data_IF_909734258798
#
_entry.id   IF_909734258798
#
_cell.length_a   1.000
_cell.length_b   1.000
_cell.length_c   1.000
_cell.angle_alpha   90.00
_cell.angle_beta   90.00
_cell.angle_gamma   90.00
#
_symmetry.space_group_name_H-M   'P 1'
#
loop_
_entity.id
_entity.type
_entity.pdbx_description
1 polymer ?
#
# COMPACT_ATOMS: atom_id res chain seq x y z
N UNK A 1 24.52 -41.99 -1.33
CA UNK A 1 23.36 -41.36 -0.33
C UNK A 1 24.24 -40.78 0.31
N UNK A 2 24.29 -39.22 -0.08
CA UNK A 2 25.26 -38.60 1.03
C UNK A 2 23.98 -37.37 1.59
N UNK A 3 23.98 -38.24 3.37
CA UNK A 3 22.78 -36.68 3.89
C UNK A 3 23.40 -35.63 4.05
N UNK A 4 23.04 -34.50 3.07
CA UNK A 4 23.12 -33.22 3.32
C UNK A 4 22.53 -32.49 4.61
N UNK A 5 22.76 -31.82 5.63
CA UNK A 5 22.58 -31.39 6.57
C UNK A 5 22.39 -30.27 5.88
N UNK A 6 20.62 -29.94 6.33
CA UNK A 6 19.96 -28.94 6.05
C UNK A 6 20.24 -28.14 7.34
N UNK A 7 21.04 -26.94 7.06
CA UNK A 7 21.08 -25.77 8.23
C UNK A 7 20.20 -24.84 8.65
N UNK A 8 19.19 -25.06 8.70
CA UNK A 8 18.46 -24.02 9.13
C UNK A 8 18.80 -22.22 8.42
N UNK A 9 18.25 -21.95 7.78
CA UNK A 9 18.20 -20.18 7.49
C UNK A 9 18.68 -19.11 8.38
N UNK A 10 19.64 -18.65 8.98
CA UNK A 10 19.19 -17.88 10.14
C UNK A 10 19.32 -16.77 9.71
N UNK A 11 19.94 -15.75 8.01
CA UNK A 11 19.80 -14.40 8.08
C UNK A 11 20.06 -14.49 6.33
N UNK A 12 19.48 -13.17 6.29
CA UNK A 12 19.76 -12.91 4.60
C UNK A 12 20.30 -11.55 4.15
N UNK A 13 21.20 -11.85 3.46
CA UNK A 13 22.55 -10.53 2.67
C UNK A 13 21.84 -10.31 1.58
N UNK A 14 21.32 -8.49 1.48
CA UNK A 14 21.03 -7.74 1.74
C UNK A 14 21.86 -6.87 0.31
N UNK A 15 22.17 -7.42 -1.32
CA UNK A 15 22.98 -6.46 -2.06
C UNK A 15 22.66 -5.03 -2.15
N UNK A 16 23.46 -3.77 -1.44
CA UNK A 16 22.80 -2.78 -1.55
C UNK A 16 23.57 -1.61 -2.06
N UNK A 17 23.67 -0.59 -2.51
CA UNK A 17 24.48 0.51 -3.34
C UNK A 17 25.55 0.93 -3.04
N UNK A 18 26.79 -0.57 -2.45
CA UNK A 18 27.89 0.01 -2.09
C UNK A 18 29.13 0.54 -2.85
N UNK A 19 28.82 0.70 -4.68
CA UNK A 19 29.47 0.94 -5.67
C UNK A 19 29.41 2.76 -5.54
N UNK A 20 28.57 3.32 -5.04
CA UNK A 20 28.40 4.39 -6.01
C UNK A 20 27.60 5.24 -3.99
N UNK A 21 28.29 5.93 -3.05
CA UNK A 21 28.54 6.51 -2.05
C UNK A 21 27.86 8.23 -2.07
N UNK A 22 28.18 8.59 -3.24
CA UNK A 22 27.16 9.96 -3.77
C UNK A 22 25.88 10.04 -3.89
N UNK A 23 25.78 8.82 -4.41
CA UNK A 23 23.58 8.43 -5.03
C UNK A 23 23.25 7.55 -3.71
N UNK A 24 24.14 6.97 -2.40
CA UNK A 24 23.60 6.74 -1.52
C UNK A 24 23.09 7.68 -0.53
N UNK A 25 23.60 9.02 0.01
CA UNK A 25 23.22 9.93 0.39
C UNK A 25 21.95 10.60 -0.37
N UNK A 26 22.24 11.07 -1.57
CA UNK A 26 20.71 11.51 -1.71
C UNK A 26 19.74 10.43 -1.77
N UNK A 27 19.95 8.95 -1.81
CA UNK A 27 18.67 8.72 -2.08
C UNK A 27 18.27 8.46 -0.58
N UNK A 28 19.09 8.34 0.76
CA UNK A 28 19.09 8.30 2.15
C UNK A 28 18.04 9.50 2.39
N UNK A 29 18.42 11.07 2.39
CA UNK A 29 17.82 11.95 2.36
C UNK A 29 16.28 12.14 1.85
N UNK A 30 16.23 11.54 0.19
CA UNK A 30 14.91 11.80 -0.08
C UNK A 30 14.06 10.41 0.49
N UNK A 31 14.30 9.39 0.35
CA UNK A 31 13.43 8.14 1.52
C UNK A 31 12.91 8.45 2.78
N UNK A 32 14.42 9.38 3.46
CA UNK A 32 13.85 10.00 5.04
C UNK A 32 12.54 10.89 4.73
N UNK A 33 12.84 11.67 3.92
CA UNK A 33 12.12 12.83 3.46
C UNK A 33 10.21 12.63 3.20
N UNK A 34 10.23 11.10 2.51
CA UNK A 34 8.88 10.71 2.08
C UNK A 34 8.75 10.26 3.13
N UNK A 35 9.38 9.23 3.95
CA UNK A 35 9.38 8.54 5.20
C UNK A 35 8.05 9.89 6.50
N UNK A 36 8.98 10.70 6.29
CA UNK A 36 8.40 11.68 7.85
C UNK A 36 7.35 12.14 7.05
N UNK A 37 7.23 12.26 5.61
CA UNK A 37 5.62 12.96 5.00
C UNK A 37 4.59 11.83 5.32
N UNK A 38 5.15 10.96 5.33
CA UNK A 38 4.15 9.94 5.14
C UNK A 38 3.82 9.85 6.72
N UNK A 39 4.24 9.76 7.83
CA UNK A 39 4.25 9.38 9.17
C UNK A 39 3.33 10.77 9.96
N UNK A 40 3.81 12.15 8.92
CA UNK A 40 2.90 13.44 9.72
C UNK A 40 1.79 13.49 8.82
N UNK A 41 2.06 13.16 7.79
CA UNK A 41 0.76 13.42 6.87
C UNK A 41 -0.91 12.63 7.27
N UNK A 42 -0.43 11.37 6.86
CA UNK A 42 -1.11 10.20 7.91
C UNK A 42 -1.68 10.24 9.26
N UNK A 43 -0.57 10.69 10.32
CA UNK A 43 -0.95 10.72 11.49
C UNK A 43 -1.80 12.03 11.82
N UNK A 44 -1.86 13.23 11.29
CA UNK A 44 -2.64 14.13 11.10
C UNK A 44 -4.34 13.70 10.74
N UNK A 45 -3.85 12.59 9.28
CA UNK A 45 -5.47 12.72 8.99
C UNK A 45 -6.31 11.55 10.07
N UNK A 46 -5.84 10.48 11.03
CA UNK A 46 -5.98 10.00 11.70
C UNK A 46 -6.70 11.04 13.10
N UNK A 47 -5.24 11.59 12.99
CA UNK A 47 -6.04 13.05 14.20
C UNK A 47 -7.28 14.03 13.90
N UNK A 48 -7.24 14.10 13.17
CA UNK A 48 -8.41 14.94 12.50
C UNK A 48 -9.83 13.68 11.71
N UNK A 49 -9.67 13.44 11.88
CA UNK A 49 -11.01 11.93 11.58
C UNK A 49 -11.20 11.50 12.88
N UNK A 50 -10.29 11.35 14.32
CA UNK A 50 -10.81 10.66 15.59
C UNK A 50 -11.40 11.72 16.27
N UNK A 51 -10.82 13.30 16.42
CA UNK A 51 -10.96 14.08 16.79
C UNK A 51 -12.29 15.59 16.31
N UNK A 52 -12.31 15.46 14.98
CA UNK A 52 -13.44 15.98 14.81
C UNK A 52 -14.39 16.18 14.08
N UNK A 53 -15.65 15.67 14.83
CA UNK A 53 -16.96 15.13 14.79
C UNK A 53 -17.48 15.34 13.34
N UNK A 54 -17.10 16.50 12.91
CA UNK A 54 -17.71 16.84 11.32
C UNK A 54 -17.38 16.09 10.30
N UNK A 55 -16.19 15.22 10.51
CA UNK A 55 -15.33 14.05 9.98
C UNK A 55 -15.72 12.66 9.93
N UNK A 56 -16.74 12.33 10.95
CA UNK A 56 -17.49 11.10 11.34
C UNK A 56 -18.12 10.09 9.92
N UNK A 57 -17.92 11.26 9.39
CA UNK A 57 -18.23 9.94 7.97
C UNK A 57 -18.01 8.71 7.39
N UNK A 58 -18.38 7.95 6.98
CA UNK A 58 -17.63 6.34 6.26
C UNK A 58 -16.46 6.76 5.90
N UNK A 59 -16.83 7.78 4.57
CA UNK A 59 -15.72 7.96 3.35
C UNK A 59 -14.20 8.46 4.28
N UNK A 60 -14.51 8.88 5.54
CA UNK A 60 -12.84 9.71 6.46
C UNK A 60 -12.55 8.25 7.12
N UNK A 61 -13.69 7.88 7.61
CA UNK A 61 -13.52 6.33 8.58
C UNK A 61 -12.45 5.46 8.13
N UNK A 62 -12.71 5.07 6.32
CA UNK A 62 -11.72 4.55 5.47
C UNK A 62 -10.44 4.89 5.42
N UNK A 63 -10.96 6.63 4.99
CA UNK A 63 -9.31 7.02 5.09
C UNK A 63 -8.24 7.16 6.31
N UNK A 64 -9.26 7.12 7.15
CA UNK A 64 -8.06 6.75 8.61
C UNK A 64 -7.64 5.33 8.99
N UNK A 65 -8.07 4.30 7.98
CA UNK A 65 -8.00 3.28 8.37
C UNK A 65 -6.63 2.72 6.99
N UNK A 66 -6.89 3.80 5.68
CA UNK A 66 -5.75 3.77 4.68
C UNK A 66 -4.71 4.47 5.75
N UNK A 67 -4.92 5.29 6.13
CA UNK A 67 -3.63 6.13 6.56
C UNK A 67 -3.18 5.36 7.79
N UNK A 68 -3.65 4.71 8.52
CA UNK A 68 -3.12 3.66 9.66
C UNK A 68 -2.24 2.45 8.79
N UNK A 69 -2.70 1.51 7.88
CA UNK A 69 -1.98 0.79 6.96
C UNK A 69 -1.17 1.50 6.13
N UNK A 70 -1.21 3.00 5.83
CA UNK A 70 0.05 3.83 5.08
C UNK A 70 1.33 3.77 6.02
N UNK A 71 1.00 3.93 7.53
CA UNK A 71 2.31 4.05 8.52
C UNK A 71 2.40 2.65 8.71
N UNK A 72 1.88 2.03 8.89
CA UNK A 72 2.39 0.50 9.56
C UNK A 72 3.23 -0.33 7.72
N UNK A 73 2.80 0.13 6.92
CA UNK A 73 3.86 -0.55 5.33
C UNK A 73 5.01 -0.21 5.33
N UNK A 74 4.88 1.84 5.38
CA UNK A 74 6.08 2.30 5.55
C UNK A 74 6.86 1.89 6.63
N UNK A 75 6.67 1.56 7.41
CA UNK A 75 7.36 1.26 9.37
C UNK A 75 7.96 0.48 9.22
N UNK A 76 7.32 -0.97 8.62
CA UNK A 76 8.00 -1.87 8.57
C UNK A 76 9.06 -2.12 7.83
N UNK A 77 8.99 -1.16 6.56
CA UNK A 77 10.11 -1.67 5.43
C UNK A 77 11.19 -0.20 5.48
N UNK A 78 10.28 1.02 5.44
CA UNK A 78 11.39 2.09 5.11
C UNK A 78 12.52 1.83 6.21
N UNK A 79 12.64 2.03 7.36
CA UNK A 79 13.50 1.75 8.61
C UNK A 79 14.80 1.04 8.26
N UNK A 80 14.65 -0.06 7.65
CA UNK A 80 15.39 -1.50 7.36
C UNK A 80 16.23 -0.70 5.80
N UNK A 81 15.43 -0.32 5.07
CA UNK A 81 16.33 0.44 3.93
C UNK A 81 17.45 1.56 3.84
N UNK A 82 16.75 2.46 5.51
CA UNK A 82 17.48 3.35 5.57
C UNK A 82 18.52 2.98 6.27
N UNK A 83 18.55 2.28 7.18
CA UNK A 83 19.56 1.54 7.94
C UNK A 83 20.94 0.78 6.83
N UNK A 84 20.26 -0.13 5.67
CA UNK A 84 21.27 -0.19 4.62
C UNK A 84 21.83 0.52 4.06
N UNK A 85 21.68 1.60 4.13
CA UNK A 85 22.45 2.83 3.69
C UNK A 85 23.17 3.43 4.26
N UNK A 86 23.02 2.95 5.79
CA UNK A 86 24.05 3.50 6.60
C UNK A 86 25.46 2.48 7.08
N UNK A 87 24.97 1.24 7.12
CA UNK A 87 25.79 -0.03 7.28
C UNK A 87 26.33 -0.76 6.66
N UNK A 88 27.40 -1.27 6.52
CA UNK A 88 27.62 -1.82 5.74
C UNK A 88 28.16 -3.54 5.79
N UNK A 89 27.39 -4.02 6.70
CA UNK A 89 26.62 -5.22 6.74
C UNK A 89 25.13 -4.85 6.75
N UNK A 90 24.41 -5.62 5.86
CA UNK A 90 23.23 -5.46 5.32
C UNK A 90 22.38 -6.82 5.65
N UNK A 91 22.18 -7.15 6.69
CA UNK A 91 22.13 -8.37 7.51
C UNK A 91 20.21 -8.69 8.00
N UNK A 92 19.18 -9.27 7.40
CA UNK A 92 18.08 -9.42 8.15
C UNK A 92 17.55 -10.80 8.24
N UNK A 93 17.56 -10.81 9.64
CA UNK A 93 17.01 -12.23 10.61
C UNK A 93 15.94 -13.08 9.46
N UNK A 94 15.63 -13.92 9.13
CA UNK A 94 14.54 -14.71 8.62
C UNK A 94 13.44 -14.35 9.35
N UNK A 95 13.11 -14.49 10.83
CA UNK A 95 11.86 -13.68 11.48
C UNK A 95 11.48 -12.66 11.12
N UNK A 96 12.76 -11.55 10.68
CA UNK A 96 12.52 -9.75 10.47
C UNK A 96 11.48 -9.90 8.85
N UNK A 97 12.68 -11.02 8.43
CA UNK A 97 12.32 -10.90 7.13
C UNK A 97 10.65 -11.87 6.66
N UNK A 98 10.23 -12.71 7.20
CA UNK A 98 8.98 -13.33 6.89
C UNK A 98 7.92 -12.02 7.82
N UNK A 99 8.05 -11.59 9.01
CA UNK A 99 7.36 -10.33 9.34
C UNK A 99 7.09 -9.09 8.31
N UNK A 100 8.23 -8.80 7.86
CA UNK A 100 8.21 -7.71 6.97
C UNK A 100 7.06 -8.22 5.52
N UNK A 101 7.85 -9.53 5.21
CA UNK A 101 6.91 -10.02 4.47
C UNK A 101 5.00 -10.18 4.82
N UNK A 102 5.16 -10.40 5.67
CA UNK A 102 3.66 -10.34 6.61
C UNK A 102 2.79 -9.32 6.41
N UNK A 103 3.33 -7.78 6.84
CA UNK A 103 2.67 -6.68 6.99
C UNK A 103 2.74 -6.38 5.50
N UNK A 104 3.37 -6.53 4.50
CA UNK A 104 3.80 -6.02 3.06
C UNK A 104 2.52 -6.56 2.20
N UNK A 105 2.24 -7.84 2.68
CA UNK A 105 0.91 -8.60 1.86
C UNK A 105 -0.41 -8.11 2.53
N UNK A 106 0.03 -8.03 3.86
CA UNK A 106 -1.74 -7.62 4.95
C UNK A 106 -1.99 -6.36 4.39
N UNK A 107 -0.92 -5.68 4.15
CA UNK A 107 -1.33 -3.74 3.95
C UNK A 107 -1.76 -3.99 2.28
N UNK A 108 -0.54 -4.20 1.57
CA UNK A 108 -1.36 -4.19 0.24
C UNK A 108 -2.52 -4.84 -0.06
N UNK A 109 -3.00 -6.04 0.35
CA UNK A 109 -4.33 -6.80 -0.20
C UNK A 109 -5.66 -5.99 0.67
N UNK A 110 -5.03 -5.03 1.96
CA UNK A 110 -6.44 -4.83 2.62
C UNK A 110 -6.48 -3.55 1.90
N UNK A 111 -5.32 -2.52 1.39
CA UNK A 111 -5.40 -1.40 1.06
C UNK A 111 -6.46 -1.60 -0.56
N UNK A 112 -6.24 -2.25 -1.46
CA UNK A 112 -6.72 -2.43 -2.46
C UNK A 112 -8.61 -2.63 -1.95
N UNK A 113 -8.93 -3.40 -0.96
CA UNK A 113 -10.03 -3.95 -0.34
C UNK A 113 -11.16 -2.48 0.04
N UNK A 114 -9.84 -1.74 0.86
CA UNK A 114 -10.33 0.03 1.26
C UNK A 114 -10.65 0.66 0.43
N UNK A 115 -9.87 0.98 -0.59
CA UNK A 115 -10.42 1.70 -1.92
C UNK A 115 -11.68 1.31 -2.86
N UNK A 116 -12.16 0.20 -3.08
CA UNK A 116 -13.17 -0.62 -3.47
C UNK A 116 -14.11 -0.09 -2.44
N UNK A 117 -14.21 -0.36 -1.03
CA UNK A 117 -14.89 0.15 -0.51
C UNK A 117 -14.96 1.68 -0.18
N UNK A 118 -14.66 2.43 -0.37
CA UNK A 118 -14.52 4.13 -0.62
C UNK A 118 -15.26 4.11 -1.82
N UNK A 119 -14.86 3.60 -2.63
CA UNK A 119 -15.46 3.67 -4.19
C UNK A 119 -16.86 3.25 -4.04
N UNK A 120 -17.38 2.45 -3.15
CA UNK A 120 -18.90 1.94 -2.49
C UNK A 120 -19.81 2.65 -2.35
N UNK A 121 -18.76 3.86 -0.81
CA UNK A 121 -19.51 4.61 -0.41
C UNK A 121 -19.71 5.69 -1.07
N UNK A 122 -18.99 6.04 -2.00
CA UNK A 122 -18.84 7.46 -2.87
C UNK A 122 -19.99 7.15 -4.18
N UNK A 123 -20.19 5.66 -4.89
CA UNK A 123 -21.71 5.46 -5.27
C UNK A 123 -22.89 5.38 -4.58
N UNK A 124 -22.46 4.98 -3.03
CA UNK A 124 -24.36 5.29 -2.68
C UNK A 124 -24.45 6.87 -2.62
N UNK A 125 -23.70 7.15 -1.95
CA UNK A 125 -23.59 8.51 -1.61
C UNK A 125 -23.99 9.00 -3.14
N UNK A 126 -23.58 8.96 -4.02
CA UNK A 126 -24.63 9.96 -5.35
C UNK A 126 -25.28 9.16 -6.29
N UNK A 127 -25.50 7.77 -6.17
CA UNK A 127 -26.82 6.93 -6.90
C UNK A 127 -27.66 7.05 -6.55
N UNK A 128 -27.49 6.85 -5.15
CA UNK A 128 -28.57 6.64 -4.18
C UNK A 128 -28.77 7.40 -2.77
N UNK A 129 -28.68 8.85 -3.38
CA UNK A 129 -28.73 9.74 -2.31
C UNK A 129 -29.80 9.51 -0.69
N UNK A 130 -30.96 9.32 -1.32
CA UNK A 130 -32.25 8.94 -0.07
C UNK A 130 -32.05 7.59 0.90
N UNK A 131 -31.29 6.66 -0.05
CA UNK A 131 -31.01 5.43 0.72
C UNK A 131 -29.37 5.53 1.44
N UNK A 132 -28.46 6.28 0.93
CA UNK A 132 -27.48 6.73 1.52
C UNK A 132 -27.19 6.86 3.39
N UNK A 133 -27.91 6.98 4.60
CA UNK A 133 -28.07 7.27 5.86
C UNK A 133 -28.35 5.74 6.32
N UNK A 134 -29.04 4.90 5.26
CA UNK A 134 -29.27 3.76 6.11
C UNK A 134 -28.30 2.45 5.44
N UNK A 135 -28.21 2.70 4.48
CA UNK A 135 -27.02 1.80 3.85
C UNK A 135 -25.34 2.36 4.13
N UNK A 136 -25.45 3.06 4.69
CA UNK A 136 -23.87 3.46 5.10
C UNK A 136 -23.61 4.28 6.84
N UNK A 137 -24.78 3.43 7.50
CA UNK A 137 -24.73 3.56 8.93
C UNK A 137 -23.38 2.93 9.44
N UNK A 138 -23.02 3.14 10.75
CA UNK A 138 -22.33 2.65 11.40
C UNK A 138 -22.15 0.95 11.32
N UNK A 139 -23.35 0.59 11.79
CA UNK A 139 -23.21 -0.81 12.25
C UNK A 139 -23.12 -1.52 10.68
N UNK A 140 -22.78 -1.27 9.31
CA UNK A 140 -22.49 -1.58 7.91
C UNK A 140 -21.35 -0.99 7.93
N UNK A 141 -20.61 0.27 8.05
CA UNK A 141 -19.09 0.27 7.24
C UNK A 141 -18.55 -0.04 8.31
N UNK A 142 -18.57 -0.36 9.80
CA UNK A 142 -17.57 -0.78 10.26
C UNK A 142 -17.10 -2.26 10.37
N UNK A 143 -18.02 -3.05 9.85
CA UNK A 143 -17.46 -4.15 9.60
C UNK A 143 -17.20 -4.63 8.54
N UNK A 144 -17.82 -3.10 7.10
CA UNK A 144 -16.72 -3.67 6.34
C UNK A 144 -15.54 -3.02 6.06
N UNK A 145 -14.89 -1.90 6.93
CA UNK A 145 -13.40 -2.06 7.29
C UNK A 145 -12.79 -3.26 7.61
N UNK A 146 -13.50 -4.20 8.84
CA UNK A 146 -12.95 -4.84 9.68
C UNK A 146 -12.67 -6.19 8.65
N UNK A 147 -13.46 -6.36 7.87
CA UNK A 147 -13.30 -7.16 6.63
C UNK A 147 -12.32 -7.27 5.66
N UNK A 148 -12.01 -6.21 5.55
CA UNK A 148 -10.81 -5.59 4.52
C UNK A 148 -9.41 -6.12 5.45
N UNK A 149 -9.29 -5.67 6.48
CA UNK A 149 -8.32 -6.45 7.51
C UNK A 149 -8.32 -7.58 7.64
N UNK A 150 -9.29 -8.08 7.85
CA UNK A 150 -9.29 -9.63 7.80
C UNK A 150 -8.92 -10.34 6.59
N UNK A 151 -9.28 -10.10 5.69
CA UNK A 151 -9.04 -10.42 4.25
C UNK A 151 -7.89 -10.55 4.14
N UNK A 152 -7.43 -9.10 4.00
CA UNK A 152 -5.79 -8.86 4.21
C UNK A 152 -4.75 -9.82 4.67
N UNK A 153 -5.19 -9.88 5.76
CA UNK A 153 -4.11 -10.94 6.83
C UNK A 153 -4.63 -11.93 6.80
N UNK A 154 -6.00 -12.78 6.44
CA UNK A 154 -5.41 -14.06 5.81
C UNK A 154 -5.14 -14.31 4.44
N UNK A 155 -5.29 -13.62 3.42
CA UNK A 155 -4.21 -13.59 2.61
C UNK A 155 -2.80 -14.08 2.43
N UNK A 156 -2.18 -12.75 3.54
CA UNK A 156 -0.86 -12.57 4.27
C UNK A 156 -0.46 -14.06 4.87
N UNK A 157 -1.15 -14.47 5.37
CA UNK A 157 -0.81 -15.34 6.40
C UNK A 157 -0.99 -16.98 5.59
N UNK A 158 -1.93 -16.97 4.13
CA UNK A 158 -1.94 -18.22 3.21
C UNK A 158 -0.55 -17.83 2.45
N UNK A 159 -0.07 -16.97 1.95
CA UNK A 159 0.69 -16.78 0.98
C UNK A 159 2.34 -17.10 1.98
N UNK A 160 2.19 -16.78 3.12
CA UNK A 160 3.39 -16.81 3.89
C UNK A 160 3.56 -18.70 4.09
N UNK A 161 2.37 -18.83 4.83
CA UNK A 161 2.63 -20.43 5.07
C UNK A 161 3.10 -21.29 3.93
N UNK A 162 2.67 -21.25 3.17
CA UNK A 162 3.24 -21.69 1.63
C UNK A 162 4.55 -21.45 1.18
N UNK A 163 5.21 -20.13 1.39
CA UNK A 163 6.74 -20.03 1.29
C UNK A 163 7.68 -20.40 2.71
N UNK A 164 7.17 -20.44 3.55
CA UNK A 164 8.15 -20.80 4.57
C UNK A 164 8.06 -22.21 4.92
N UNK A 165 7.41 -23.06 4.62
CA UNK A 165 7.26 -24.72 4.17
C UNK A 165 8.33 -25.01 2.77
N UNK A 166 9.00 -24.18 2.35
CA UNK A 166 9.55 -24.82 1.06
C UNK A 166 11.00 -24.72 1.65
N UNK A 167 11.54 -25.51 1.15
CA UNK A 167 13.41 -25.68 1.65
C UNK A 167 13.90 -25.03 0.87
N UNK A 168 15.00 -24.13 1.16
CA UNK A 168 15.56 -22.86 0.78
C UNK A 168 17.09 -23.46 0.91
N UNK A 169 17.78 -23.70 -0.63
CA UNK A 169 18.97 -24.19 -0.25
C UNK A 169 20.16 -23.76 -1.46
N UNK A 170 19.96 -22.07 -1.33
CA UNK A 170 21.10 -21.44 -2.02
C UNK A 170 21.91 -20.94 -0.92
N UNK A 171 22.65 -19.85 -0.99
CA UNK A 171 23.67 -19.38 -0.28
C UNK A 171 23.19 -18.36 0.56
N UNK A 172 21.46 -17.97 0.76
CA UNK A 172 20.71 -17.14 1.35
C UNK A 172 20.82 -15.46 1.51
N UNK A 173 21.10 -15.45 -0.20
CA UNK A 173 21.82 -14.01 -0.33
C UNK A 173 19.80 -13.88 -0.91
N UNK A 174 19.03 -12.49 -0.69
CA UNK A 174 18.11 -12.40 -1.15
C UNK A 174 18.73 -10.75 -1.75
N UNK A 175 18.83 -10.29 -2.53
CA UNK A 175 19.53 -9.49 -3.43
C UNK A 175 18.29 -8.61 -4.20
N UNK A 176 17.81 -8.03 -3.13
CA UNK A 176 16.90 -6.69 -3.25
C UNK A 176 16.79 -5.97 -1.51
N UNK A 177 16.16 -5.16 -1.69
CA UNK A 177 16.22 -4.03 -0.12
C UNK A 177 15.09 -3.99 0.53
N UNK A 178 14.11 -5.57 0.19
CA UNK A 178 12.97 -5.11 1.65
C UNK A 178 12.99 -7.23 1.13
N UNK A 179 12.34 -7.74 2.16
CA UNK A 179 11.97 -9.20 2.13
C UNK A 179 11.27 -8.99 1.23
N UNK A 180 11.09 -9.49 0.14
CA UNK A 180 9.75 -9.50 -1.41
C UNK A 180 9.77 -11.19 -1.23
N UNK A 181 8.46 -11.33 -1.42
CA UNK A 181 8.00 -13.07 -1.72
C UNK A 181 8.65 -13.58 -2.43
N UNK A 182 8.39 -12.93 -3.86
CA UNK A 182 9.04 -13.04 -5.19
C UNK A 182 10.73 -13.61 -5.25
N UNK A 183 11.56 -12.36 -4.07
CA UNK A 183 12.62 -12.81 -4.12
C UNK A 183 13.13 -13.98 -3.60
N UNK A 184 12.29 -14.29 -2.59
CA UNK A 184 12.73 -15.20 -1.31
C UNK A 184 12.00 -16.31 -1.95
N UNK A 185 10.70 -16.89 -2.82
CA UNK A 185 10.77 -17.54 -4.03
C UNK A 185 11.91 -18.12 -4.76
N UNK A 186 12.11 -17.45 -5.77
CA UNK A 186 13.44 -17.80 -6.18
C UNK A 186 14.37 -18.23 -5.57
N UNK A 187 14.55 -18.76 -4.09
CA UNK A 187 15.50 -19.04 -3.53
C UNK A 187 15.35 -20.41 -3.21
N UNK A 188 14.28 -20.78 -3.24
CA UNK A 188 13.68 -22.11 -2.87
C UNK A 188 13.98 -23.20 -3.67
N UNK A 189 14.35 -24.79 -3.53
CA UNK A 189 14.56 -25.62 -4.23
C UNK A 189 13.50 -26.99 -4.90
N UNK A 190 12.61 -26.22 -4.01
CA UNK A 190 11.13 -27.12 -4.38
C UNK A 190 10.37 -26.71 -5.22
N UNK A 191 9.67 -27.39 -5.99
CA UNK A 191 8.69 -26.58 -6.70
C UNK A 191 7.74 -25.90 -6.39
N UNK A 192 7.68 -24.55 -6.98
CA UNK A 192 7.08 -23.08 -6.46
C UNK A 192 5.42 -23.02 -7.04
N UNK A 193 4.91 -24.08 -7.98
CA UNK A 193 4.19 -23.88 -8.81
C UNK A 193 2.91 -23.94 -7.78
N UNK A 194 2.80 -24.26 -6.96
CA UNK A 194 1.97 -24.17 -5.85
C UNK A 194 1.65 -22.58 -5.32
N UNK A 195 2.39 -22.15 -5.18
CA UNK A 195 2.74 -20.73 -4.47
C UNK A 195 2.13 -19.46 -6.08
N UNK A 196 3.10 -20.20 -7.25
CA UNK A 196 2.75 -19.38 -7.80
C UNK A 196 1.36 -19.19 -8.34
N UNK A 197 0.56 -19.92 -8.10
CA UNK A 197 -0.83 -20.37 -8.79
C UNK A 197 -1.60 -19.57 -7.72
N UNK A 198 -1.44 -19.59 -6.37
CA UNK A 198 -1.73 -19.14 -5.27
C UNK A 198 -1.53 -17.64 -5.37
N UNK A 199 -0.50 -16.85 -5.66
CA UNK A 199 -0.63 -15.61 -5.95
C UNK A 199 -1.70 -14.96 -7.07
N UNK A 200 -1.46 -15.94 -8.07
CA UNK A 200 -1.98 -15.93 -9.14
C UNK A 200 -3.81 -15.43 -9.18
N UNK A 201 -4.36 -16.71 -8.05
CA UNK A 201 -5.66 -16.51 -7.46
C UNK A 201 -5.98 -15.06 -6.48
N UNK A 202 -4.37 -14.99 -5.70
CA UNK A 202 -4.65 -13.50 -4.96
C UNK A 202 -4.24 -12.43 -5.77
N UNK A 203 -4.08 -12.34 -7.16
CA UNK A 203 -3.91 -11.13 -7.59
C UNK A 203 -5.18 -10.76 -7.96
N UNK A 204 -6.41 -11.91 -8.58
CA UNK A 204 -7.42 -11.70 -9.32
C UNK A 204 -8.20 -11.27 -8.38
N UNK A 205 -8.14 -12.22 -6.58
CA UNK A 205 -9.53 -11.65 -6.10
C UNK A 205 -8.86 -9.86 -5.70
N UNK A 206 -7.39 -9.46 -4.72
CA UNK A 206 -7.73 -8.64 -4.37
C UNK A 206 -7.39 -7.22 -5.05
N UNK A 207 -6.71 -7.72 -6.32
CA UNK A 207 -6.07 -6.60 -7.50
C UNK A 207 -7.14 -6.35 -8.24
N UNK A 208 -7.65 -7.78 -9.27
CA UNK A 208 -8.58 -7.88 -10.45
C UNK A 208 -10.03 -7.28 -9.98
N UNK A 209 -10.92 -7.63 -9.02
CA UNK A 209 -11.82 -7.42 -8.38
C UNK A 209 -12.47 -6.02 -7.92
N UNK A 210 -11.26 -5.89 -7.00
CA UNK A 210 -11.34 -4.58 -6.44
C UNK A 210 -11.49 -3.30 -8.14
N UNK A 211 -10.18 -3.20 -8.44
CA UNK A 211 -10.45 -2.46 -9.74
C UNK A 211 -11.69 -2.49 -11.09
N UNK A 212 -12.03 -3.67 -10.96
CA UNK A 212 -13.39 -3.68 -11.91
C UNK A 212 -14.45 -3.40 -11.06
N UNK A 213 -14.55 -3.24 -9.81
CA UNK A 213 -15.69 -2.52 -8.80
C UNK A 213 -15.31 -1.22 -8.85
N UNK A 214 -14.52 -0.62 -8.35
CA UNK A 214 -14.13 0.86 -8.37
C UNK A 214 -14.61 1.63 -10.10
N UNK A 215 -14.41 0.76 -10.81
CA UNK A 215 -14.16 0.86 -12.18
C UNK A 215 -15.83 0.97 -12.87
N UNK A 216 -16.80 -0.11 -12.32
CA UNK A 216 -18.18 -0.28 -12.77
C UNK A 216 -18.74 0.84 -11.90
N UNK A 217 -18.32 0.99 -10.75
CA UNK A 217 -19.24 1.95 -9.69
C UNK A 217 -19.03 3.68 -10.09
N UNK A 218 -17.64 3.89 -10.53
CA UNK A 218 -17.64 5.18 -11.34
C UNK A 218 -18.25 5.12 -12.27
N UNK A 219 -18.75 4.12 -13.52
CA UNK A 219 -19.44 4.77 -14.57
C UNK A 219 -21.13 4.94 -14.34
N UNK A 220 -21.19 4.23 -13.20
CA UNK A 220 -23.00 4.76 -12.53
C UNK A 220 -22.44 6.11 -11.67
N UNK A 221 -21.57 6.67 -11.65
CA UNK A 221 -21.55 7.67 -10.70
C UNK A 221 -21.25 9.12 -11.47
N UNK A 222 -20.62 8.74 -12.67
CA UNK A 222 -20.48 9.87 -14.16
C UNK A 222 -22.03 9.44 -15.06
N UNK A 223 -22.67 8.45 -14.87
CA UNK A 223 -23.91 8.39 -15.54
C UNK A 223 -24.92 9.34 -14.48
N UNK A 224 -24.65 9.26 -13.58
CA UNK A 224 -25.47 10.18 -12.71
C UNK A 224 -25.32 11.19 -12.80
N UNK A 225 -24.14 11.95 -12.53
CA UNK A 225 -24.13 13.34 -12.51
C UNK A 225 -24.09 14.23 -13.75
N UNK A 226 -24.03 13.02 -14.69
CA UNK A 226 -24.27 13.76 -15.93
C UNK A 226 -25.66 14.17 -16.38
N UNK A 227 -26.94 12.93 -15.74
CA UNK A 227 -27.91 13.29 -15.59
C UNK A 227 -28.66 14.60 -14.75
N UNK A 228 -27.96 14.94 -13.67
CA UNK A 228 -27.82 16.37 -12.80
C UNK A 228 -28.01 17.74 -13.76
N UNK A 229 -29.60 18.11 -13.97
CA UNK A 229 -29.79 19.25 -14.54
C UNK A 229 -28.44 20.94 -14.29
N UNK A 230 -28.09 21.03 -13.05
CA UNK A 230 -27.91 22.06 -12.93
C UNK A 230 -25.86 21.91 -13.12
N UNK A 231 -25.18 22.63 -13.80
CA UNK A 231 -23.68 22.94 -13.72
C UNK A 231 -23.17 22.88 -11.98
N UNK A 232 -23.79 24.20 -11.23
CA UNK A 232 -23.02 23.90 -9.91
C UNK A 232 -23.03 22.36 -9.10
N UNK A 233 -24.28 21.74 -9.24
CA UNK A 233 -24.58 20.18 -8.25
C UNK A 233 -23.59 19.55 -9.48
N UNK A 234 -23.28 19.42 -10.60
CA UNK A 234 -22.30 18.77 -11.38
C UNK A 234 -20.52 18.76 -11.04
N UNK A 235 -20.48 20.41 -10.88
CA UNK A 235 -19.60 20.73 -10.14
C UNK A 235 -18.80 20.14 -8.88
N UNK A 236 -19.93 19.95 -7.37
CA UNK A 236 -19.85 19.61 -6.63
C UNK A 236 -19.54 17.87 -6.49
N UNK A 237 -20.55 17.19 -7.53
CA UNK A 237 -20.54 15.62 -7.15
C UNK A 237 -19.02 15.70 -7.67
N UNK A 238 -18.31 16.33 -8.91
CA UNK A 238 -17.22 15.55 -9.42
C UNK A 238 -15.73 16.49 -8.24
N UNK A 239 -16.03 17.47 -7.57
CA UNK A 239 -15.56 17.59 -6.44
C UNK A 239 -15.37 16.37 -5.40
N UNK A 240 -15.97 16.02 -5.08
CA UNK A 240 -16.44 15.03 -3.85
C UNK A 240 -15.84 13.62 -4.12
N UNK A 241 -15.64 13.16 -5.71
CA UNK A 241 -15.26 11.93 -6.20
C UNK A 241 -13.91 12.38 -6.56
N UNK A 242 -13.40 13.65 -6.81
CA UNK A 242 -12.12 13.75 -7.24
C UNK A 242 -10.98 13.20 -6.40
N UNK A 243 -10.98 13.68 -5.23
CA UNK A 243 -9.51 12.79 -4.95
C UNK A 243 -9.75 11.55 -4.49
N UNK A 244 -10.56 10.80 -4.22
CA UNK A 244 -10.67 8.99 -4.47
C UNK A 244 -9.86 8.87 -5.55
N UNK A 245 -10.55 9.45 -6.50
CA UNK A 245 -10.22 9.29 -8.31
C UNK A 245 -8.67 9.27 -8.35
N UNK A 246 -8.18 10.64 -8.06
CA UNK A 246 -6.61 10.41 -7.89
C UNK A 246 -5.94 9.35 -7.39
N UNK A 247 -6.57 9.36 -6.00
CA UNK A 247 -5.67 7.64 -5.44
C UNK A 247 -5.81 6.79 -6.20
N UNK A 248 -6.89 6.13 -6.09
CA UNK A 248 -7.39 4.93 -7.27
C UNK A 248 -5.94 4.89 -8.53
N UNK A 249 -6.90 5.85 -9.52
CA UNK A 249 -5.61 5.94 -10.52
C UNK A 249 -3.96 6.11 -9.83
N UNK A 250 -3.38 6.95 -9.32
CA UNK A 250 -1.80 6.82 -8.86
C UNK A 250 -1.48 5.09 -8.21
N UNK A 251 -2.40 4.98 -7.36
CA UNK A 251 -2.41 3.13 -7.02
C UNK A 251 -2.17 2.21 -8.36
N UNK A 252 -3.06 2.41 -8.77
CA UNK A 252 -3.54 1.04 -9.98
C UNK A 252 -2.56 1.55 -11.14
N UNK A 253 -2.33 2.82 -11.73
CA UNK A 253 -1.08 3.49 -12.74
C UNK A 253 -0.29 2.52 -12.01
N UNK A 254 0.54 3.10 -10.74
CA UNK A 254 1.83 2.37 -10.38
C UNK A 254 2.23 0.84 -10.44
N UNK A 255 1.24 0.08 -10.08
CA UNK A 255 1.22 -0.92 -10.01
C UNK A 255 1.12 -1.80 -11.96
N UNK A 256 0.37 -0.98 -12.49
CA UNK A 256 0.73 -1.24 -14.49
C UNK A 256 1.88 -0.88 -14.53
N UNK A 257 2.69 0.39 -14.62
CA UNK A 257 3.66 0.32 -14.89
C UNK A 257 4.83 -0.32 -13.99
N UNK A 258 4.87 -0.89 -13.21
CA UNK A 258 5.76 -1.47 -12.79
C UNK A 258 5.79 -2.86 -13.70
N UNK A 259 4.39 -3.69 -13.53
CA UNK A 259 4.46 -4.93 -14.02
C UNK A 259 4.68 -4.75 -15.34
N UNK A 260 4.43 -3.55 -16.58
CA UNK A 260 4.85 -3.19 -17.80
C UNK A 260 5.35 -3.35 -17.91
N UNK A 261 6.61 -2.64 -17.45
CA UNK A 261 8.50 -2.36 -18.06
C UNK A 261 9.55 -4.21 -17.97
N UNK A 262 9.41 -4.01 -19.15
CA UNK A 262 10.38 -5.09 -19.82
C UNK A 262 11.21 -5.22 -18.76
N UNK A 263 11.70 -6.70 -18.57
CA UNK A 263 12.93 -6.95 -17.52
C UNK A 263 13.87 -6.54 -18.75
N UNK A 264 14.78 -6.18 -18.72
CA UNK A 264 15.71 -6.38 -19.76
C UNK A 264 16.61 -7.46 -19.15
N UNK A 265 16.17 -8.74 -20.28
CA UNK A 265 17.35 -10.08 -20.56
C UNK A 265 18.74 -9.45 -20.90
N UNK A 266 19.06 -9.59 -19.95
CA UNK A 266 20.93 -9.64 -20.54
C UNK A 266 20.93 -10.62 -21.87
N UNK A 267 21.56 -10.63 -22.78
CA UNK A 267 22.43 -11.96 -23.89
C UNK A 267 22.83 -12.65 -23.29
N UNK A 268 23.14 -13.20 -21.72
CA UNK A 268 23.93 -13.86 -21.16
C UNK A 268 22.80 -14.90 -19.50
N UNK A 269 21.72 -14.79 -20.41
CA UNK A 269 20.87 -15.46 -19.17
C UNK A 269 20.85 -15.29 -17.81
N UNK A 270 21.62 -14.02 -17.35
CA UNK A 270 21.16 -13.92 -15.81
C UNK A 270 20.60 -12.03 -15.29
N UNK A 271 19.33 -12.75 -14.66
CA UNK A 271 18.52 -11.62 -14.30
C UNK A 271 19.11 -10.85 -13.18
N UNK A 272 20.10 -9.75 -13.82
CA UNK A 272 20.87 -8.29 -13.10
C UNK A 272 19.83 -7.39 -13.12
N UNK A 273 18.97 -7.68 -12.19
CA UNK A 273 18.31 -6.84 -11.82
C UNK A 273 18.78 -5.52 -11.18
N UNK A 274 19.16 -4.23 -12.10
CA UNK A 274 19.56 -3.42 -12.12
C UNK A 274 19.58 -2.83 -10.46
N UNK A 275 20.43 -2.58 -9.86
CA UNK A 275 20.47 -1.46 -8.48
C UNK A 275 19.19 -0.42 -8.88
N UNK A 276 18.77 0.70 -9.83
CA UNK A 276 17.85 1.53 -10.62
C UNK A 276 16.33 0.74 -10.00
N UNK A 277 16.28 -0.53 -11.02
CA UNK A 277 15.11 -1.17 -10.63
C UNK A 277 14.51 -1.76 -9.13
N UNK A 278 15.18 -1.72 -8.36
CA UNK A 278 14.81 -1.82 -7.15
C UNK A 278 14.82 -0.39 -6.35
N UNK A 279 15.35 0.61 -6.23
CA UNK A 279 14.96 2.06 -5.82
C UNK A 279 13.46 1.86 -6.41
N UNK A 280 13.28 2.42 -8.03
CA UNK A 280 12.05 2.59 -8.45
C UNK A 280 11.27 2.28 -7.92
N UNK A 281 10.94 0.51 -7.19
CA UNK A 281 10.00 -0.54 -7.16
C UNK A 281 9.81 -0.19 -5.78
N UNK A 282 10.80 0.55 -4.87
CA UNK A 282 10.64 1.19 -3.20
C UNK A 282 10.17 2.62 -3.58
N UNK A 283 10.45 3.73 -4.05
CA UNK A 283 9.71 4.75 -4.68
C UNK A 283 8.43 4.58 -5.28
N UNK A 284 7.99 3.66 -6.04
CA UNK A 284 6.60 3.45 -6.56
C UNK A 284 5.88 2.93 -5.22
N UNK A 285 6.57 2.22 -4.72
CA UNK A 285 5.69 1.92 -3.01
C UNK A 285 5.50 2.89 -1.98
N UNK A 286 6.26 3.80 -2.02
CA UNK A 286 5.98 5.15 -1.26
C UNK A 286 5.42 6.11 -1.79
N UNK A 287 5.12 6.23 -3.15
CA UNK A 287 4.22 7.54 -3.57
C UNK A 287 2.61 7.68 -3.54
N UNK A 288 2.31 6.27 -3.24
CA UNK A 288 0.46 6.11 -3.11
C UNK A 288 0.54 7.06 -1.49
N UNK A 289 1.15 5.92 -0.24
CA UNK A 289 1.35 6.78 0.99
C UNK A 289 1.49 8.58 1.20
N UNK A 290 2.34 8.85 0.51
CA UNK A 290 2.95 9.82 0.60
C UNK A 290 2.04 11.07 -0.14
N UNK A 291 1.37 10.75 -1.29
CA UNK A 291 0.33 11.70 -1.59
C UNK A 291 -0.76 11.41 -1.17
N UNK A 292 -1.80 10.52 -0.56
CA UNK A 292 -2.81 10.06 -0.08
C UNK A 292 -3.14 11.64 0.94
N UNK A 293 -1.86 11.71 1.88
CA UNK A 293 -2.56 12.90 2.83
C UNK A 293 -2.48 14.16 2.07
N UNK A 294 -1.67 14.56 1.02
CA UNK A 294 -1.70 16.04 0.34
C UNK A 294 -3.07 15.74 -0.73
N UNK A 295 -3.59 14.59 -1.08
CA UNK A 295 -4.70 14.90 -2.05
C UNK A 295 -5.99 15.74 -1.10
N UNK A 296 -6.13 14.27 -0.41
CA UNK A 296 -7.18 14.69 0.78
C UNK A 296 -7.03 15.91 1.73
N UNK A 297 -5.83 16.28 1.68
CA UNK A 297 -5.80 18.03 2.64
C UNK A 297 -5.37 18.84 1.81
N UNK A 298 -5.26 18.68 0.64
CA UNK A 298 -4.86 19.94 0.01
C UNK A 298 -6.35 19.99 -1.25
N UNK A 299 -7.44 19.04 -1.41
CA UNK A 299 -8.49 19.33 -2.04
C UNK A 299 -9.63 19.15 -0.87
N UNK A 300 -9.97 18.90 -0.11
CA UNK A 300 -10.32 18.82 0.34
C UNK A 300 -10.77 19.97 1.94
N UNK A 301 -11.94 20.75 1.47
CA UNK A 301 -12.38 22.06 2.19
C UNK A 301 -12.51 21.47 4.04
N UNK A 302 -12.86 20.42 4.21
CA UNK A 302 -12.93 19.96 5.28
C UNK A 302 -12.04 19.89 5.87
N UNK A 303 -11.26 19.10 5.52
CA UNK A 303 -9.64 18.49 6.28
C UNK A 303 -9.28 19.61 6.50
N UNK A 304 -8.96 21.02 5.52
CA UNK A 304 -8.09 22.07 6.16
C UNK A 304 -8.91 22.95 7.05
N UNK A 305 -10.19 22.80 7.38
CA UNK A 305 -11.16 23.44 8.38
C UNK A 305 -10.74 22.47 9.72
N UNK A 306 -10.75 21.39 9.87
CA UNK A 306 -10.27 20.66 10.88
C UNK A 306 -8.81 20.47 11.07
N UNK A 307 -8.07 20.50 10.35
CA UNK A 307 -6.91 20.97 10.71
C UNK A 307 -6.83 22.22 11.60
N UNK A 308 -7.20 23.55 10.58
CA UNK A 308 -6.85 24.82 11.83
C UNK A 308 -8.19 24.42 12.76
N UNK A 309 -8.99 24.29 13.09
CA UNK A 309 -9.44 24.10 14.14
C UNK A 309 -8.50 23.21 15.36
N UNK A 310 -8.26 22.33 14.95
CA UNK A 310 -7.09 21.56 15.97
C UNK A 310 -5.73 22.16 16.17
N UNK A 311 -5.34 23.23 15.52
CA UNK A 311 -4.57 24.09 15.31
C UNK A 311 -4.92 25.07 16.62
N UNK A 312 -5.95 25.60 16.26
CA UNK A 312 -6.38 27.05 17.08
C UNK A 312 -6.81 26.42 18.59
N UNK A 313 -7.54 24.73 18.53
CA UNK A 313 -7.85 24.61 19.76
C UNK A 313 -6.71 24.08 20.82
N UNK A 314 -5.48 23.71 20.28
CA UNK A 314 -4.04 23.94 21.18
C UNK A 314 -3.35 24.96 21.52
N UNK A 315 -4.25 26.37 20.86
CA UNK A 315 -3.56 27.07 21.24
C UNK A 315 -4.38 28.00 22.49
N UNK A 316 -5.99 27.37 22.53
CA UNK A 316 -6.31 28.24 23.43
C UNK A 316 -6.39 27.56 24.89
N UNK A 317 -6.01 26.41 24.92
CA UNK A 317 -5.51 25.89 26.13
C UNK A 317 -4.35 25.43 26.50
N UNK A 318 -3.34 26.30 25.75
CA UNK A 318 -2.05 26.94 26.12
C UNK A 318 -2.43 28.43 27.13
#
# INVERSE_FOLDING_TARGET
MEASNQSAVTEFVLLGLSAHPKLEKTFFVLILSMYLVILLGNGVLILVTVFDSRLHTPMYFFLGNLSFLDICYTTSSVPLVLDGFLTPRKTISFSACTGQMFLSFAMGATECVLLGMMAFDRYVAICNPLRYPVVMRKATYVPMAASSWVAGGVNSLVQISLAVQLPFCGDNVINHFICEILAVLKLACADISINVISMAVANVIFLGVPVLFIFVSYIFILTTILKIPSAEGRRKAFSTCSAHLTVVVIFYGTILFMYAKPKSKDPLGADKQDVSDKLISLFYGLLTPMLNPIIYSLRNKDVKTAVRNLVAQKHVTQ
#
